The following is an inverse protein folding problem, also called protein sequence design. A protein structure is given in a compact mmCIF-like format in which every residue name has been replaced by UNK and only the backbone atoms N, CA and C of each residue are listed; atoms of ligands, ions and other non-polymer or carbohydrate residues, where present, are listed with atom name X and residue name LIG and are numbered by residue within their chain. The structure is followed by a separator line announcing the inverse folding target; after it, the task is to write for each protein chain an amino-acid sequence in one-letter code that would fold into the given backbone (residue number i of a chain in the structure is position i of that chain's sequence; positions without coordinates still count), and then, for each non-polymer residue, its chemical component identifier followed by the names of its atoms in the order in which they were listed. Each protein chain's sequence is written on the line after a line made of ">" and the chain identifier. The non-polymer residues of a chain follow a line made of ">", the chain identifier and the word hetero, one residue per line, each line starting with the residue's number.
data_IF_567219217956
#
_entry.id   IF_567219217956
#
_cell.length_a   1.000
_cell.length_b   1.000
_cell.length_c   1.000
_cell.angle_alpha   90.00
_cell.angle_beta   90.00
_cell.angle_gamma   90.00
#
_symmetry.space_group_name_H-M   'P 1'
#
loop_
_entity.id
_entity.type
_entity.pdbx_description
1 polymer ?
#
# COMPACT_ATOMS: atom_id res chain seq x y z
N UNK A 1 -1.85 11.35 -20.97
CA UNK A 1 -1.16 11.09 -19.89
C UNK A 1 -1.49 12.27 -18.97
N UNK A 2 -2.71 12.17 -17.38
CA UNK A 2 -2.31 12.89 -16.42
C UNK A 2 -1.02 13.88 -16.28
N UNK A 3 -1.59 14.91 -16.20
CA UNK A 3 0.14 15.82 -15.66
C UNK A 3 -0.09 15.18 -14.41
N UNK A 4 1.34 15.00 -14.08
CA UNK A 4 1.63 14.63 -12.23
C UNK A 4 2.35 15.91 -12.02
N UNK A 5 1.99 16.77 -10.94
CA UNK A 5 2.30 17.91 -10.62
C UNK A 5 3.28 17.76 -9.12
N UNK A 6 4.49 18.59 -9.28
CA UNK A 6 5.40 18.58 -8.14
C UNK A 6 4.84 18.85 -7.42
N UNK A 7 4.34 19.46 -6.96
CA UNK A 7 3.67 20.74 -5.74
C UNK A 7 2.43 19.64 -5.26
N UNK A 8 2.13 18.56 -5.79
CA UNK A 8 0.88 17.67 -5.33
C UNK A 8 1.10 17.30 -3.75
N UNK A 9 0.38 16.98 -2.92
CA UNK A 9 0.25 16.49 -1.57
C UNK A 9 -0.05 14.76 -1.83
N UNK A 10 0.88 14.65 -1.37
CA UNK A 10 1.06 12.67 -1.89
C UNK A 10 1.26 11.57 -0.38
N UNK A 11 -0.29 11.46 0.38
CA UNK A 11 -0.37 10.34 0.96
C UNK A 11 -0.33 8.90 0.06
N UNK A 12 0.90 7.94 0.90
CA UNK A 12 0.93 6.33 0.44
C UNK A 12 0.72 5.64 1.25
N UNK A 13 -0.22 4.63 1.14
CA UNK A 13 -1.12 3.46 2.10
C UNK A 13 -0.66 2.36 1.59
N UNK A 14 0.42 1.41 2.52
CA UNK A 14 0.84 0.50 2.25
C UNK A 14 0.13 -1.05 3.11
N UNK A 15 -0.37 -1.67 2.29
CA UNK A 15 -0.55 -3.48 2.74
C UNK A 15 0.73 -4.02 2.88
N UNK A 16 0.92 -3.85 3.43
CA UNK A 16 2.41 -4.81 4.05
C UNK A 16 2.05 -6.18 3.91
N UNK A 17 0.92 -6.84 4.28
CA UNK A 17 0.52 -8.39 4.12
C UNK A 17 0.48 -8.64 2.62
N UNK A 18 -0.16 -7.65 2.01
CA UNK A 18 -0.75 -7.90 0.49
C UNK A 18 0.44 -8.05 -0.50
N UNK A 19 1.70 -6.86 -0.40
CA UNK A 19 2.81 -6.72 -1.07
C UNK A 19 3.91 -7.80 -1.03
N UNK A 20 3.72 -8.50 0.70
CA UNK A 20 4.65 -9.36 1.11
C UNK A 20 4.09 -10.81 0.87
N UNK A 21 3.05 -10.92 0.84
CA UNK A 21 2.71 -12.79 -0.16
C UNK A 21 2.95 -12.62 -2.12
N UNK A 22 2.56 -11.07 -2.43
CA UNK A 22 2.87 -10.94 -3.66
C UNK A 22 4.02 -10.86 -4.30
N UNK A 23 5.49 -10.85 -3.25
CA UNK A 23 6.75 -11.29 -3.70
C UNK A 23 6.78 -12.36 -3.32
N UNK A 24 6.69 -12.79 -2.56
CA UNK A 24 6.99 -14.47 -2.03
C UNK A 24 6.49 -15.50 -2.91
N UNK A 25 5.51 -15.08 -3.38
CA UNK A 25 4.78 -16.15 -4.35
C UNK A 25 5.56 -15.83 -5.99
N UNK A 26 5.37 -14.30 -6.20
CA UNK A 26 5.54 -14.51 -7.77
C UNK A 26 7.12 -14.72 -7.73
N UNK A 27 7.90 -14.00 -6.64
CA UNK A 27 9.11 -13.62 -6.90
C UNK A 27 10.28 -14.41 -5.76
N UNK A 28 9.64 -15.25 -5.34
CA UNK A 28 10.38 -16.02 -3.64
C UNK A 28 11.74 -14.79 -3.29
N UNK A 29 10.86 -13.79 -3.07
CA UNK A 29 11.98 -12.02 -2.76
C UNK A 29 10.77 -12.04 -1.97
N UNK A 30 11.49 -10.23 -1.02
CA UNK A 30 11.06 -9.57 -0.50
C UNK A 30 10.63 -8.38 -1.24
N UNK A 31 9.76 -7.56 -0.77
CA UNK A 31 9.65 -6.16 -1.04
C UNK A 31 11.04 -4.82 -0.40
N UNK A 32 11.36 -4.34 -1.33
CA UNK A 32 12.50 -3.28 -0.82
C UNK A 32 11.46 -2.10 -0.66
N UNK A 33 10.85 -1.74 0.48
CA UNK A 33 9.83 -0.64 0.65
C UNK A 33 10.80 0.39 0.77
N UNK A 34 11.83 0.85 0.40
CA UNK A 34 12.72 2.17 0.47
C UNK A 34 12.52 2.40 -1.02
N UNK A 35 12.53 1.83 -2.13
CA UNK A 35 12.42 2.37 -3.15
C UNK A 35 10.99 2.30 -3.72
N UNK A 36 9.77 0.86 -2.89
CA UNK A 36 8.86 1.62 -2.91
C UNK A 36 8.17 2.67 -2.59
N UNK A 37 8.46 3.20 -1.92
CA UNK A 37 8.18 4.59 -1.06
C UNK A 37 8.87 6.08 -2.03
N UNK A 38 9.56 5.48 -2.67
CA UNK A 38 10.62 6.43 -3.24
C UNK A 38 9.78 6.99 -4.63
N UNK A 39 9.08 5.47 -5.37
CA UNK A 39 8.82 5.49 -6.37
C UNK A 39 7.16 5.79 -6.37
N UNK A 40 6.55 5.43 -5.46
CA UNK A 40 5.50 5.78 -4.84
C UNK A 40 5.35 7.74 -4.86
N UNK A 41 6.22 8.38 -4.20
CA UNK A 41 6.01 9.40 -4.07
C UNK A 41 6.56 10.17 -5.52
N UNK A 42 7.35 9.94 -6.15
CA UNK A 42 7.90 10.96 -7.42
C UNK A 42 8.08 11.91 -7.44
N UNK A 43 9.07 12.22 -6.48
CA UNK A 43 9.92 13.97 -6.19
C UNK A 43 8.03 14.36 -5.63
N UNK A 44 7.13 14.20 -5.70
CA UNK A 44 6.38 14.93 -4.93
C UNK A 44 6.17 15.46 -3.44
N UNK A 45 5.55 16.46 -2.58
CA UNK A 45 5.26 16.54 -1.64
C UNK A 45 4.79 15.60 -0.60
N UNK A 46 5.25 14.65 0.03
CA UNK A 46 5.15 13.23 0.70
C UNK A 46 4.31 14.17 1.84
N UNK A 47 2.90 13.91 2.33
CA UNK A 47 2.33 14.37 3.34
C UNK A 47 2.26 13.55 4.56
N UNK A 48 2.40 11.97 4.25
CA UNK A 48 2.21 11.13 4.95
C UNK A 48 2.01 9.97 4.20
N UNK A 49 2.94 9.07 5.37
CA UNK A 49 3.23 7.31 4.61
C UNK A 49 3.01 5.98 5.99
N UNK A 50 1.71 5.43 5.24
CA UNK A 50 1.31 4.65 6.08
C UNK A 50 1.67 2.83 5.75
N UNK A 51 2.24 2.34 6.59
CA UNK A 51 2.44 1.06 6.27
C UNK A 51 1.74 -0.04 7.74
N UNK A 52 0.52 -0.40 6.76
CA UNK A 52 -0.30 -1.62 7.67
C UNK A 52 -0.11 -2.69 7.70
N UNK A 53 0.57 -2.96 8.91
CA UNK A 53 1.26 -4.54 9.32
C UNK A 53 0.18 -5.12 10.15
N UNK A 54 0.36 -6.63 9.85
CA UNK A 54 -0.25 -7.66 10.70
C UNK A 54 1.02 -7.84 11.87
N UNK A 55 1.26 -8.13 13.06
CA UNK A 55 1.86 -9.21 13.97
C UNK A 55 1.56 -10.02 14.43
N UNK A 56 2.31 -10.72 13.31
CA UNK A 56 1.99 -12.23 14.25
C UNK A 56 3.14 -12.42 15.10
N UNK A 57 2.96 -13.55 16.07
CA UNK A 57 3.80 -13.96 17.15
C UNK A 57 5.42 -14.23 17.13
N UNK A 58 5.93 -13.74 16.48
CA UNK A 58 7.45 -14.41 16.18
C UNK A 58 8.37 -12.96 16.29
N UNK A 59 9.88 -13.25 16.30
CA UNK A 59 10.73 -12.48 17.05
C UNK A 59 11.52 -11.20 15.91
N UNK A 60 11.05 -11.69 14.94
CA UNK A 60 11.94 -10.68 13.33
C UNK A 60 10.88 -9.78 13.13
N UNK A 61 9.71 -9.49 13.52
CA UNK A 61 8.77 -8.81 13.43
C UNK A 61 9.33 -7.06 13.94
N UNK A 62 9.41 -7.24 15.09
CA UNK A 62 9.94 -5.74 15.40
C UNK A 62 11.38 -5.09 14.81
N UNK A 63 11.95 -5.85 13.80
CA UNK A 63 13.14 -5.15 13.32
C UNK A 63 12.10 -5.24 12.52
N UNK A 64 11.64 -5.94 11.31
CA UNK A 64 10.87 -5.13 10.18
C UNK A 64 10.70 -3.40 10.70
N UNK A 65 9.32 -3.79 11.67
CA UNK A 65 8.39 -2.93 11.87
C UNK A 65 9.35 -1.65 12.14
N UNK A 66 10.56 -1.84 13.06
CA UNK A 66 11.48 -0.09 13.01
C UNK A 66 12.32 0.06 11.88
N UNK A 67 12.39 -1.30 10.91
CA UNK A 67 12.91 -0.41 9.86
C UNK A 67 12.24 0.27 9.01
N UNK A 68 10.85 -0.07 8.90
CA UNK A 68 9.78 0.95 8.21
C UNK A 68 9.85 1.75 8.29
N UNK A 69 9.85 2.33 9.70
CA UNK A 69 9.96 3.34 10.75
C UNK A 69 11.26 4.19 10.28
N UNK A 70 12.15 3.55 9.98
CA UNK A 70 13.46 4.42 9.98
C UNK A 70 13.48 4.82 8.39
N UNK A 71 12.76 4.06 7.09
CA UNK A 71 12.63 4.59 5.93
C UNK A 71 11.60 5.83 5.98
N UNK A 72 11.06 6.01 7.27
CA UNK A 72 9.82 7.07 7.13
C UNK A 72 8.24 6.76 7.11
N UNK A 73 7.92 5.65 7.16
CA UNK A 73 6.62 5.19 7.35
C UNK A 73 6.17 5.70 8.72
N UNK A 74 4.78 5.80 8.91
CA UNK A 74 3.87 5.29 10.17
C UNK A 74 3.20 4.01 10.05
N UNK A 75 4.10 3.13 11.06
CA UNK A 75 3.79 1.92 11.29
C UNK A 75 2.41 1.34 11.89
N UNK A 76 1.19 1.32 11.26
CA UNK A 76 -0.07 0.78 11.88
C UNK A 76 -0.33 -1.00 12.24
N UNK A 77 -0.45 -1.28 13.47
CA UNK A 77 0.11 -2.43 13.81
C UNK A 77 -1.44 -2.96 14.47
N UNK A 78 -1.75 -3.90 13.36
CA UNK A 78 -3.00 -4.31 14.05
C UNK A 78 -2.25 -6.21 14.36
N UNK A 79 -3.65 -6.58 15.63
CA UNK A 79 -3.36 -8.14 15.85
C UNK A 79 -4.03 -8.87 15.69
N UNK A 80 -3.50 -10.02 15.53
CA UNK A 80 -4.77 -11.59 14.78
C UNK A 80 -5.64 -12.00 15.90
N UNK A 81 -6.79 -11.20 15.75
CA UNK A 81 -7.83 -11.51 16.24
C UNK A 81 -8.13 -13.46 16.65
N UNK A 82 -7.92 -14.42 17.49
CA UNK A 82 -8.64 -15.19 17.51
C UNK A 82 -9.94 -15.29 17.65
N UNK A 83 -10.94 -15.91 16.89
CA UNK A 83 -11.81 -16.41 17.05
C UNK A 83 -12.80 -17.44 18.04
N UNK A 84 -13.89 -17.57 18.44
CA UNK A 84 -14.18 -18.56 19.05
C UNK A 84 -13.69 -19.92 18.33
N UNK A 85 -14.25 -20.56 17.19
CA UNK A 85 -13.69 -21.18 15.85
C UNK A 85 -12.37 -22.00 16.01
N UNK A 86 -11.33 -20.95 16.27
CA UNK A 86 -9.75 -21.14 16.39
C UNK A 86 -9.57 -20.34 14.92
N UNK A 87 -9.93 -19.72 14.03
CA UNK A 87 -9.91 -19.09 13.16
C UNK A 87 -8.74 -17.77 13.33
N UNK A 88 -7.94 -17.47 12.89
CA UNK A 88 -7.26 -16.39 12.92
C UNK A 88 -7.30 -15.23 11.95
N UNK A 89 -8.30 -14.06 11.94
CA UNK A 89 -8.91 -13.41 11.08
C UNK A 89 -7.94 -11.70 11.48
N UNK A 90 -7.43 -11.13 10.33
CA UNK A 90 -7.10 -9.60 10.77
C UNK A 90 -6.58 -9.46 9.14
N UNK A 91 -7.49 -8.79 8.50
CA UNK A 91 -7.44 -7.94 7.54
C UNK A 91 -7.04 -6.58 7.97
N UNK A 92 -5.94 -5.37 7.33
CA UNK A 92 -6.14 -4.40 7.14
C UNK A 92 -7.40 -3.10 6.72
N UNK A 93 -8.24 -4.11 5.69
CA UNK A 93 -8.80 -3.35 4.98
C UNK A 93 -10.21 -2.39 4.96
N UNK A 94 -10.66 -2.62 6.33
CA UNK A 94 -11.29 -1.92 6.95
C UNK A 94 -10.89 -0.34 7.54
N UNK A 95 -9.77 -0.96 8.20
CA UNK A 95 -8.94 0.38 8.67
C UNK A 95 -8.35 1.25 7.80
N UNK A 96 -7.89 0.73 7.00
CA UNK A 96 -6.89 1.67 5.94
C UNK A 96 -7.98 1.90 4.96
N UNK A 97 -9.38 1.96 4.35
CA UNK A 97 -10.44 2.19 3.90
C UNK A 97 -11.09 3.72 5.02
N UNK A 98 -10.93 3.76 6.47
CA UNK A 98 -11.57 4.53 6.99
C UNK A 98 -10.23 5.81 7.37
N UNK A 99 -9.03 5.03 7.37
CA UNK A 99 -8.35 6.00 7.59
C UNK A 99 -7.84 7.27 5.84
N UNK A 100 -8.12 6.12 4.86
CA UNK A 100 -7.91 7.04 3.82
C UNK A 100 -8.66 8.14 3.35
N UNK A 101 -10.39 7.46 3.56
CA UNK A 101 -10.67 8.88 3.77
C UNK A 101 -10.82 9.85 4.34
N UNK A 102 -10.73 9.52 5.85
CA UNK A 102 -10.08 10.62 6.50
C UNK A 102 -9.04 11.60 6.20
N UNK A 103 -8.12 10.99 5.47
CA UNK A 103 -6.94 12.05 4.97
C UNK A 103 -7.22 12.32 3.75
N UNK A 104 -8.07 11.87 2.99
CA UNK A 104 -8.55 12.59 1.39
C UNK A 104 -8.61 13.57 1.32
N UNK A 105 -9.23 14.76 2.11
CA UNK A 105 -9.41 16.20 2.35
C UNK A 105 -8.05 16.91 2.30
N UNK A 106 -7.26 16.14 2.53
CA UNK A 106 -5.68 17.03 2.67
C UNK A 106 -4.58 16.75 1.56
N UNK A 107 -5.14 15.98 0.78
CA UNK A 107 -3.97 14.97 0.04
C UNK A 107 -5.10 15.17 -1.45
N UNK A 108 -3.70 15.93 -2.36
CA UNK A 108 -3.89 15.68 -3.83
C UNK A 108 -4.04 14.08 -5.03
N UNK A 109 -2.73 13.93 -4.17
CA UNK A 109 -3.00 11.97 -4.54
C UNK A 109 -2.96 11.06 -3.61
N UNK A 110 -2.94 10.07 -3.71
CA UNK A 110 -3.18 8.93 -2.70
C UNK A 110 -2.69 7.65 -3.36
N UNK A 111 -1.58 7.40 -3.27
CA UNK A 111 -1.08 6.16 -3.71
C UNK A 111 -1.54 5.03 -2.68
N UNK A 112 -2.42 4.09 -3.66
CA UNK A 112 -2.74 3.03 -2.75
C UNK A 112 -1.70 1.71 -3.27
N UNK A 113 -0.86 1.12 -2.32
CA UNK A 113 -0.35 -0.15 -3.03
C UNK A 113 -0.67 -1.36 -2.19
N UNK A 114 -1.21 -1.61 -2.86
CA UNK A 114 -2.44 -3.27 -2.73
C UNK A 114 -2.57 -3.93 -4.61
N UNK A 115 -2.44 -5.03 -4.20
CA UNK A 115 -2.75 -5.97 -5.76
C UNK A 115 -4.78 -5.97 -5.50
N UNK A 116 -5.58 -6.03 -4.03
CA UNK A 116 -6.41 -6.45 -3.59
C UNK A 116 -8.13 -5.66 -4.07
N UNK A 117 -8.51 -6.63 -4.98
CA UNK A 117 -9.99 -6.08 -5.46
C UNK A 117 -10.93 -5.50 -4.75
N UNK A 118 -11.12 -5.75 -3.64
CA UNK A 118 -12.07 -5.70 -2.60
C UNK A 118 -11.70 -3.35 -2.17
N UNK A 119 -10.72 -3.22 -2.52
CA UNK A 119 -10.63 -1.40 -2.77
C UNK A 119 -11.14 -0.41 -3.61
N UNK A 120 -11.46 -1.53 -4.90
CA UNK A 120 -11.84 -0.96 -6.28
C UNK A 120 -12.94 0.19 -5.90
N UNK A 121 -13.89 -0.06 -4.70
CA UNK A 121 -14.78 0.89 -4.60
C UNK A 121 -14.14 1.98 -3.76
N UNK A 122 -13.26 1.97 -2.89
CA UNK A 122 -12.60 2.57 -2.13
C UNK A 122 -12.08 4.04 -3.12
N UNK A 123 -11.43 2.99 -3.91
CA UNK A 123 -10.80 4.15 -4.99
C UNK A 123 -11.65 4.79 -6.08
N UNK A 124 -12.77 4.46 -6.73
CA UNK A 124 -13.27 5.39 -6.96
C UNK A 124 -14.20 5.93 -6.43
N UNK A 125 -14.76 5.99 -4.74
CA UNK A 125 -14.95 6.88 -3.43
C UNK A 125 -14.11 8.21 -3.49
N UNK A 126 -12.88 7.45 -3.68
CA UNK A 126 -11.69 8.81 -2.93
C UNK A 126 -11.51 10.06 -4.20
N UNK A 127 -11.63 9.35 -5.71
CA UNK A 127 -11.73 10.04 -7.20
C UNK A 127 -12.90 10.25 -6.68
N UNK A 128 -14.01 10.34 -6.48
CA UNK A 128 -15.32 11.35 -6.17
C UNK A 128 -14.90 12.68 -5.27
N UNK A 129 -14.04 12.46 -3.92
CA UNK A 129 -13.62 13.50 -3.40
C UNK A 129 -12.62 14.60 -3.94
N UNK A 130 -12.34 14.61 -5.07
CA UNK A 130 -11.27 14.85 -5.59
C UNK A 130 -9.87 14.69 -5.70
N UNK A 131 -9.30 13.50 -4.85
CA UNK A 131 -8.10 12.98 -4.86
C UNK A 131 -7.67 12.04 -6.30
N UNK A 132 -6.36 12.42 -6.74
CA UNK A 132 -5.87 11.30 -7.73
C UNK A 132 -5.69 9.96 -7.13
N UNK A 133 -6.17 8.99 -7.60
CA UNK A 133 -5.72 7.73 -6.59
C UNK A 133 -5.00 6.30 -7.62
N UNK A 134 -3.45 6.36 -7.54
CA UNK A 134 -3.12 5.83 -7.84
C UNK A 134 -2.60 4.02 -6.95
N UNK A 135 -2.92 3.27 -8.17
CA UNK A 135 -1.84 2.13 -7.49
C UNK A 135 -1.42 1.82 -7.83
N UNK A 136 -0.57 1.24 -6.86
CA UNK A 136 1.07 0.16 -7.38
C UNK A 136 0.91 -0.98 -6.47
N UNK A 137 1.34 -2.30 -7.46
CA UNK A 137 1.53 -3.02 -7.35
C UNK A 137 1.99 -4.28 -8.01
N UNK A 138 2.31 -5.25 -7.99
CA UNK A 138 2.81 -6.34 -8.75
C UNK A 138 1.52 -7.07 -9.68
N UNK A 139 1.49 -6.47 -11.41
CA UNK A 139 0.16 -6.55 -12.39
C UNK A 139 0.11 -7.95 -12.27
N UNK A 140 1.20 -9.02 -12.00
CA UNK A 140 -0.05 -10.16 -12.44
C UNK A 140 -0.70 -10.78 -10.86
N UNK A 141 -0.31 -10.10 -9.60
CA UNK A 141 -1.07 -10.17 -8.37
C UNK A 141 -2.40 -9.01 -8.48
N UNK A 142 -2.95 -8.35 -9.16
CA UNK A 142 -3.46 -7.51 -9.38
C UNK A 142 -5.05 -7.74 -10.25
N UNK A 143 -6.11 -6.97 -9.18
CA UNK A 143 -7.68 -7.66 -9.75
C UNK A 143 -7.44 -6.30 -10.49
N UNK A 144 -8.21 -7.06 -11.60
CA UNK A 144 -8.79 -6.55 -13.12
C UNK A 144 -9.36 -4.96 -12.14
N UNK A 145 -10.25 -5.11 -11.82
CA UNK A 145 -11.49 -4.34 -11.16
C UNK A 145 -10.59 -2.62 -10.85
N UNK A 146 -9.65 -3.44 -9.42
CA UNK A 146 -8.62 -2.37 -9.05
C UNK A 146 -7.70 -1.30 -10.12
N UNK A 147 -7.11 -2.08 -11.01
CA UNK A 147 -6.38 -1.63 -12.46
C UNK A 147 -7.41 -0.24 -12.97
N UNK A 148 -8.60 -1.02 -13.03
CA UNK A 148 -9.42 -0.30 -14.21
C UNK A 148 -10.17 1.13 -13.14
N UNK A 149 -10.47 0.69 -11.89
CA UNK A 149 -11.25 2.13 -11.23
C UNK A 149 -9.93 3.35 -11.22
N UNK A 150 -8.25 2.70 -10.62
CA UNK A 150 -7.42 3.56 -10.44
C UNK A 150 -7.03 4.73 -11.53
N UNK A 151 -7.23 5.76 -11.48
CA UNK A 151 -6.53 7.01 -11.86
C UNK A 151 -5.34 6.63 -13.27
N UNK A 152 -4.49 6.08 -12.28
CA UNK A 152 -2.84 5.70 -12.92
C UNK A 152 -2.54 4.25 -11.97
N UNK A 153 -2.19 3.37 -12.53
CA UNK A 153 -1.71 1.96 -12.29
C UNK A 153 -0.31 1.98 -11.78
N UNK A 154 0.73 1.65 -11.46
CA UNK A 154 2.15 1.99 -11.54
C UNK A 154 2.39 0.46 -11.55
N UNK A 155 2.58 -0.37 -12.30
CA UNK A 155 3.17 -1.61 -12.28
C UNK A 155 4.50 -1.75 -11.85
N UNK A 156 4.73 -2.76 -10.83
CA UNK A 156 5.79 -3.14 -10.20
C UNK A 156 6.31 -4.41 -10.75
N UNK A 157 5.59 -5.05 -11.82
CA UNK A 157 7.03 -5.78 -13.10
C UNK A 157 7.47 -5.42 -13.71
N UNK A 158 7.13 -4.14 -14.30
CA UNK A 158 7.99 -3.66 -14.98
C UNK A 158 9.25 -3.22 -14.95
N UNK A 159 9.66 -3.22 -13.40
CA UNK A 159 10.76 -3.01 -12.88
C UNK A 159 11.21 -3.53 -12.12
N UNK A 160 10.95 -4.93 -11.68
CA UNK A 160 11.10 -5.98 -10.30
C UNK A 160 11.90 -6.16 -9.70
N UNK A 161 12.89 -5.79 -10.31
CA UNK A 161 14.68 -5.95 -9.79
C UNK A 161 14.76 -4.69 -9.19
N UNK A 162 13.82 -3.35 -9.02
CA UNK A 162 13.80 -2.32 -8.21
C UNK A 162 13.42 -2.42 -7.00
N UNK A 163 12.13 -3.57 -7.30
CA UNK A 163 11.48 -3.69 -5.94
C UNK A 163 11.67 -4.85 -4.94
N UNK A 164 12.46 -5.57 -5.30
CA UNK A 164 12.85 -6.79 -4.44
C UNK A 164 14.07 -6.84 -4.20
N UNK A 165 14.29 -7.35 -3.10
CA UNK A 165 15.78 -7.52 -2.20
C UNK A 165 15.49 -9.42 -2.12
N UNK A 166 16.68 -9.75 -1.66
CA UNK A 166 17.18 -11.16 -1.51
C UNK A 166 16.97 -11.46 0.09
#
# INVERSE_FOLDING_TARGET
>A
MSNIHRNQRVGVFVDVQNMYYSAKNLYSSKVDFEKLLDSAVMNRDLVRASAYVIQAETPDENNFFEALRKIGYEVEIKQLKEFYGGEKKGDWDLGMTVDMIQQAKKLDTIVLVTGDGDFAVLVDHLKSMGCRVEVMSFGRSSAKELRESATNFIDMDDKSDKFLVD
#
